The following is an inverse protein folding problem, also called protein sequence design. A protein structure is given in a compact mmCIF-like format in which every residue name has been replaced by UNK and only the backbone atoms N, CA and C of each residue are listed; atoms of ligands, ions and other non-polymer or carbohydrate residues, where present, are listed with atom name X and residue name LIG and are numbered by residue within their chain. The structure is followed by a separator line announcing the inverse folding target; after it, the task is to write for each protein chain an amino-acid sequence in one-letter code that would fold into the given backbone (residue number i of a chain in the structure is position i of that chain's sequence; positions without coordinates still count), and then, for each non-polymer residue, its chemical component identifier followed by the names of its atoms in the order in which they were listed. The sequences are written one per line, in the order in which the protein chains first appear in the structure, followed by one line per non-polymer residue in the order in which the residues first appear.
data_IF_714927302785
#
_entry.id   IF_714927302785
#
_cell.length_a   1.000
_cell.length_b   1.000
_cell.length_c   1.000
_cell.angle_alpha   90.00
_cell.angle_beta   90.00
_cell.angle_gamma   90.00
#
_symmetry.space_group_name_H-M   'P 1'
#
loop_
_entity.id
_entity.type
_entity.pdbx_description
1 polymer ?
#
# COMPACT_ATOMS: atom_id res chain seq x y z
N UNK A 1 30.37 -5.08 -16.70
CA UNK A 1 28.97 -4.96 -17.62
C UNK A 1 28.28 -4.43 -18.90
N UNK A 2 28.30 -5.19 -19.25
CA UNK A 2 27.72 -5.21 -20.83
C UNK A 2 26.66 -3.63 -21.05
N UNK A 3 27.47 -2.98 -21.57
CA UNK A 3 26.57 -1.90 -22.13
C UNK A 3 26.02 -2.35 -23.56
N UNK A 4 24.81 -1.83 -23.28
CA UNK A 4 23.26 -2.37 -24.57
C UNK A 4 23.75 -1.27 -25.43
N UNK A 5 24.66 -0.33 -25.81
CA UNK A 5 24.58 0.96 -26.57
C UNK A 5 25.46 0.86 -27.90
N UNK A 6 25.81 -0.67 -27.67
CA UNK A 6 27.28 -0.79 -28.57
C UNK A 6 26.77 -1.72 -30.29
N UNK A 7 25.30 -2.55 -29.91
CA UNK A 7 24.96 -3.60 -30.66
C UNK A 7 23.17 -3.24 -30.59
N UNK A 8 22.79 -4.17 -32.13
CA UNK A 8 21.98 -4.21 -32.35
C UNK A 8 21.43 -5.47 -31.80
N UNK A 9 20.16 -5.31 -30.60
CA UNK A 9 19.97 -6.79 -30.26
C UNK A 9 18.75 -6.86 -30.26
N UNK A 10 17.87 -8.08 -30.56
CA UNK A 10 16.32 -8.28 -30.95
C UNK A 10 16.01 -9.30 -29.52
N UNK A 11 14.86 -8.22 -29.12
CA UNK A 11 14.71 -9.02 -27.53
C UNK A 11 12.80 -9.49 -27.60
N UNK A 12 13.26 -11.01 -27.74
CA UNK A 12 11.77 -11.60 -27.49
C UNK A 12 11.74 -12.43 -26.08
N UNK A 13 10.39 -12.49 -25.71
CA UNK A 13 9.86 -13.00 -24.19
C UNK A 13 8.57 -14.60 -24.66
N UNK A 14 9.82 -15.14 -24.39
CA UNK A 14 8.74 -16.48 -24.35
C UNK A 14 8.81 -17.53 -23.18
N UNK A 15 7.23 -17.28 -22.29
CA UNK A 15 6.58 -17.53 -21.65
C UNK A 15 7.42 -17.56 -19.64
N UNK A 16 8.50 -17.60 -20.08
CA UNK A 16 9.45 -17.31 -18.51
C UNK A 16 11.03 -16.97 -19.04
N UNK A 17 11.57 -16.71 -19.82
CA UNK A 17 12.78 -16.79 -20.27
C UNK A 17 12.83 -15.27 -21.24
N UNK A 18 13.91 -14.04 -20.77
CA UNK A 18 14.13 -13.09 -21.89
C UNK A 18 15.51 -14.03 -23.11
N UNK A 19 14.88 -14.00 -24.46
CA UNK A 19 15.44 -14.34 -25.65
C UNK A 19 16.53 -12.81 -26.36
N UNK A 20 17.33 -13.36 -25.61
CA UNK A 20 18.66 -11.80 -26.52
C UNK A 20 19.19 -12.31 -27.32
N UNK A 21 18.73 -11.84 -28.37
CA UNK A 21 19.38 -12.19 -29.66
C UNK A 21 20.22 -11.11 -30.05
N UNK A 22 21.42 -11.29 -29.62
CA UNK A 22 22.31 -10.62 -30.38
C UNK A 22 22.43 -10.45 -32.06
N UNK A 23 22.14 -9.63 -32.58
CA UNK A 23 22.15 -9.34 -34.23
C UNK A 23 23.52 -8.94 -34.53
N UNK A 24 24.57 -7.77 -34.51
CA UNK A 24 25.15 -7.34 -34.20
C UNK A 24 25.92 -6.09 -33.05
N UNK A 25 27.70 -7.22 -32.73
CA UNK A 25 28.43 -6.29 -32.00
C UNK A 25 29.45 -6.25 -32.17
N UNK A 26 30.41 -5.42 -32.25
CA UNK A 26 32.05 -5.37 -32.48
C UNK A 26 32.73 -6.64 -31.99
N UNK A 27 32.36 -7.23 -30.72
CA UNK A 27 33.79 -7.89 -30.12
C UNK A 27 32.96 -9.53 -29.83
N UNK A 28 31.01 -9.59 -30.18
CA UNK A 28 30.63 -10.53 -29.84
C UNK A 28 29.65 -11.32 -31.47
N UNK A 29 30.00 -12.19 -31.35
CA UNK A 29 28.85 -13.23 -32.92
C UNK A 29 27.59 -13.10 -32.69
N UNK A 30 27.14 -13.15 -33.33
CA UNK A 30 25.62 -13.29 -33.53
C UNK A 30 25.33 -14.97 -32.47
N UNK A 31 24.72 -14.25 -31.14
CA UNK A 31 24.37 -15.48 -29.68
C UNK A 31 23.41 -15.18 -30.04
N UNK A 32 22.41 -16.27 -29.50
CA UNK A 32 21.10 -16.46 -28.88
C UNK A 32 21.62 -16.57 -27.42
N UNK A 33 21.19 -15.56 -26.31
CA UNK A 33 21.48 -15.62 -24.66
C UNK A 33 20.26 -15.52 -24.13
N UNK A 34 19.46 -16.87 -23.39
CA UNK A 34 18.56 -16.85 -22.48
C UNK A 34 18.74 -16.69 -21.48
N UNK A 35 18.19 -15.40 -20.84
CA UNK A 35 18.07 -15.30 -19.37
C UNK A 35 17.29 -16.23 -18.75
N UNK A 36 17.03 -16.79 -17.84
CA UNK A 36 15.51 -17.45 -17.20
C UNK A 36 15.35 -15.72 -16.71
N UNK A 37 13.93 -15.44 -16.52
CA UNK A 37 13.37 -14.74 -15.86
C UNK A 37 13.09 -14.77 -14.36
N UNK A 38 13.64 -14.57 -13.67
CA UNK A 38 13.91 -15.14 -11.97
C UNK A 38 13.04 -14.35 -11.85
N UNK A 39 11.53 -14.82 -11.40
CA UNK A 39 10.07 -13.87 -11.66
C UNK A 39 9.68 -13.59 -10.16
N UNK A 40 10.50 -12.54 -9.56
CA UNK A 40 9.98 -11.93 -8.03
C UNK A 40 8.85 -12.70 -7.65
N UNK A 41 8.42 -13.15 -6.65
CA UNK A 41 7.20 -14.04 -5.88
C UNK A 41 6.58 -12.54 -6.43
N UNK A 42 4.92 -12.68 -7.01
CA UNK A 42 3.76 -11.86 -7.69
C UNK A 42 2.57 -11.37 -5.87
N UNK A 43 3.05 -12.51 -4.78
CA UNK A 43 2.85 -11.70 -4.36
C UNK A 43 3.34 -11.14 -3.03
N UNK A 44 2.94 -9.90 -2.28
CA UNK A 44 3.51 -9.57 -1.58
C UNK A 44 4.01 -9.90 -0.47
N UNK A 45 2.90 -11.17 0.38
CA UNK A 45 2.89 -11.96 1.40
C UNK A 45 4.42 -12.46 1.73
N UNK A 46 5.00 -13.11 0.33
CA UNK A 46 6.42 -13.64 0.59
C UNK A 46 7.29 -12.61 0.92
N UNK A 47 7.16 -11.37 0.71
CA UNK A 47 8.21 -10.64 1.45
C UNK A 47 8.16 -10.59 3.08
N UNK A 48 7.13 -10.52 3.29
CA UNK A 48 6.71 -10.71 4.89
C UNK A 48 7.94 -12.19 5.71
N UNK A 49 8.41 -11.57 6.45
CA UNK A 49 9.53 -12.46 7.57
C UNK A 49 8.01 -13.69 8.16
N UNK A 50 8.20 -15.32 8.13
CA UNK A 50 7.57 -16.15 8.56
C UNK A 50 7.44 -16.30 10.44
N UNK A 51 8.10 -15.86 10.94
CA UNK A 51 7.78 -15.36 12.14
C UNK A 51 7.13 -14.41 12.72
N UNK A 52 7.17 -13.37 12.11
CA UNK A 52 6.32 -12.01 11.70
C UNK A 52 4.65 -12.42 11.31
N UNK A 53 4.38 -12.93 10.39
CA UNK A 53 3.27 -13.46 9.82
C UNK A 53 2.55 -14.53 10.72
N UNK A 54 3.51 -15.34 11.65
CA UNK A 54 2.75 -16.24 12.53
C UNK A 54 2.46 -15.21 13.71
N UNK A 55 3.23 -14.43 14.44
CA UNK A 55 2.62 -13.40 15.01
C UNK A 55 1.74 -12.67 14.96
N UNK A 56 1.27 -11.95 13.59
CA UNK A 56 0.17 -11.44 13.28
C UNK A 56 -0.85 -12.09 13.68
N UNK A 57 -1.15 -13.60 12.77
CA UNK A 57 -1.70 -14.86 12.92
C UNK A 57 -2.52 -14.90 14.79
N UNK A 58 -1.16 -14.97 15.14
CA UNK A 58 -1.92 -14.95 16.62
C UNK A 58 -2.28 -14.30 17.58
N UNK A 59 -1.58 -13.11 17.06
CA UNK A 59 -2.19 -11.75 17.33
C UNK A 59 -4.17 -11.24 16.44
N UNK A 60 -4.61 -11.76 15.50
CA UNK A 60 -5.68 -11.75 15.27
C UNK A 60 -6.41 -12.73 15.56
N UNK A 61 -5.76 -14.17 16.40
CA UNK A 61 -6.45 -14.87 17.19
C UNK A 61 -6.79 -14.59 18.17
N UNK A 62 -6.42 -14.02 19.21
CA UNK A 62 -6.26 -13.39 20.68
C UNK A 62 -6.48 -12.43 20.87
N UNK A 63 -7.46 -11.51 19.33
CA UNK A 63 -7.98 -9.87 19.72
C UNK A 63 -6.75 -9.34 19.47
N UNK A 64 -5.59 -9.14 18.99
CA UNK A 64 -4.49 -7.62 19.01
C UNK A 64 -4.44 -7.31 20.45
N UNK A 65 -4.15 -8.15 21.45
CA UNK A 65 -3.98 -8.19 22.83
C UNK A 65 -2.27 -7.93 22.78
N UNK A 66 -1.89 -8.20 21.69
CA UNK A 66 -0.36 -7.75 22.11
C UNK A 66 -0.02 -6.89 21.02
N UNK A 67 0.93 -6.21 20.53
CA UNK A 67 1.65 -5.52 19.94
C UNK A 67 3.00 -5.68 18.75
N UNK A 68 2.99 -5.79 17.46
CA UNK A 68 4.24 -6.15 16.62
C UNK A 68 5.20 -5.08 16.59
N UNK A 69 5.26 -3.61 16.88
CA UNK A 69 5.25 -2.59 17.14
C UNK A 69 5.95 -2.32 18.52
N UNK A 70 6.78 -2.35 19.57
CA UNK A 70 6.70 -2.35 20.97
C UNK A 70 6.63 -1.03 21.76
N UNK A 71 7.97 -0.53 20.90
CA UNK A 71 7.82 1.07 20.81
C UNK A 71 7.15 1.71 20.68
N UNK A 72 6.21 1.70 19.43
CA UNK A 72 5.73 2.87 18.63
C UNK A 72 4.02 2.41 18.41
N UNK A 73 3.93 1.18 18.81
CA UNK A 73 2.55 0.43 18.34
C UNK A 73 2.07 0.52 17.36
N UNK A 74 1.00 -0.44 17.11
CA UNK A 74 0.66 -0.90 15.62
C UNK A 74 0.12 -0.61 14.46
N UNK A 75 -0.36 0.82 14.81
CA UNK A 75 -1.27 1.70 14.36
C UNK A 75 -0.55 3.36 13.93
N UNK A 76 -0.49 3.47 12.73
CA UNK A 76 -0.19 4.59 12.09
C UNK A 76 -1.03 5.84 11.68
N UNK A 77 -0.76 7.32 11.52
CA UNK A 77 -1.43 7.63 10.87
C UNK A 77 -1.75 7.57 9.54
N UNK A 78 -3.44 8.13 9.13
CA UNK A 78 -3.65 8.15 8.18
C UNK A 78 -3.19 8.93 7.10
N UNK A 79 -2.92 9.88 7.45
CA UNK A 79 -2.15 10.66 6.45
C UNK A 79 -0.70 10.58 5.99
N UNK A 80 -0.04 9.85 6.55
CA UNK A 80 1.62 9.02 6.04
C UNK A 80 1.00 8.15 5.21
N UNK A 81 0.41 7.32 5.84
CA UNK A 81 0.10 6.11 4.41
C UNK A 81 -0.58 6.93 3.26
N UNK A 82 -1.25 7.97 3.46
CA UNK A 82 -1.69 8.84 2.16
C UNK A 82 -1.31 9.49 1.46
N UNK A 83 -0.22 10.10 2.36
CA UNK A 83 0.94 10.54 1.58
C UNK A 83 1.84 9.88 0.87
N UNK A 84 2.17 8.46 1.84
CA UNK A 84 3.05 7.47 0.65
C UNK A 84 2.32 7.17 -0.68
N UNK A 85 1.08 6.83 -0.26
CA UNK A 85 0.47 6.21 -1.67
C UNK A 85 -0.33 7.25 -2.59
N UNK A 86 -0.69 8.30 -2.68
CA UNK A 86 -1.14 9.80 -3.17
C UNK A 86 -0.19 10.18 -3.94
N UNK A 87 1.54 9.70 -3.15
CA UNK A 87 2.13 10.36 -4.09
C UNK A 87 2.75 9.67 -5.11
N UNK A 88 2.25 8.10 -5.04
CA UNK A 88 2.65 7.49 -5.97
C UNK A 88 2.21 7.89 -7.41
N UNK A 89 1.31 8.57 -7.60
CA UNK A 89 0.20 8.94 -8.79
C UNK A 89 0.71 10.12 -9.35
N UNK A 90 1.80 10.91 -8.38
CA UNK A 90 2.07 12.23 -9.18
C UNK A 90 3.04 12.12 -10.51
N UNK A 91 3.57 10.51 -10.93
CA UNK A 91 3.97 10.59 -12.04
C UNK A 91 2.95 9.76 -13.04
N UNK A 92 2.79 9.21 -12.11
CA UNK A 92 1.46 7.85 -13.37
C UNK A 92 -0.03 8.02 -13.21
N UNK A 93 -1.13 8.74 -13.24
CA UNK A 93 -1.92 8.90 -12.63
C UNK A 93 -3.15 7.96 -13.00
N UNK A 94 -2.70 7.93 -14.24
CA UNK A 94 -3.99 6.87 -15.20
C UNK A 94 -3.45 5.08 -14.99
N UNK A 95 -2.36 4.93 -14.74
CA UNK A 95 -2.24 3.43 -15.18
C UNK A 95 -1.37 2.73 -13.36
N UNK A 96 -1.01 3.74 -12.62
CA UNK A 96 -1.13 3.38 -10.87
C UNK A 96 -1.77 2.73 -10.41
N UNK A 97 -3.21 3.24 -10.39
CA UNK A 97 -4.08 2.75 -9.53
C UNK A 97 -4.54 1.34 -10.43
N UNK A 98 -5.48 1.45 -11.58
CA UNK A 98 -5.26 -0.16 -11.79
C UNK A 98 -3.89 -1.04 -11.87
N UNK A 99 -2.56 -0.76 -11.72
CA UNK A 99 -1.72 -1.57 -11.22
C UNK A 99 -1.45 -2.25 -9.95
N UNK A 100 -2.13 -1.09 -9.29
CA UNK A 100 -1.85 -1.16 -7.84
C UNK A 100 -3.06 -2.05 -7.28
N UNK A 101 -4.36 -1.70 -8.07
CA UNK A 101 -5.65 -2.83 -7.69
C UNK A 101 -5.30 -4.10 -7.95
N UNK A 102 -4.27 -4.79 -9.51
CA UNK A 102 -4.40 -5.71 -9.65
C UNK A 102 -3.11 -6.55 -8.78
N UNK A 103 -1.83 -5.92 -8.57
CA UNK A 103 -0.81 -6.50 -7.63
C UNK A 103 -2.10 -6.65 -6.36
N UNK A 104 -2.42 -6.00 -5.74
CA UNK A 104 -3.00 -5.67 -4.53
C UNK A 104 -4.20 -7.21 -4.36
N UNK A 105 -5.17 -6.90 -5.51
CA UNK A 105 -6.15 -7.83 -5.84
C UNK A 105 -5.49 -9.58 -6.28
N UNK A 106 -4.51 -9.59 -6.70
CA UNK A 106 -3.70 -10.82 -7.26
C UNK A 106 -2.80 -11.03 -5.73
N UNK A 107 -2.50 -9.97 -4.55
CA UNK A 107 -1.61 -10.29 -3.36
C UNK A 107 -2.11 -11.05 -2.30
N UNK A 108 -4.04 -10.06 -2.67
CA UNK A 108 -4.65 -10.69 -1.22
C UNK A 108 -5.35 -11.95 -1.49
N UNK A 109 -5.28 -12.86 -2.53
CA UNK A 109 -5.84 -14.09 -2.87
C UNK A 109 -5.33 -14.99 -2.33
N UNK A 110 -5.78 -15.67 -1.39
CA UNK A 110 -5.33 -16.92 -0.68
C UNK A 110 -4.69 -18.13 -1.34
N UNK A 111 -5.68 -18.24 -2.61
CA UNK A 111 -5.24 -19.74 -3.18
C UNK A 111 -3.86 -18.74 -4.08
N UNK A 112 -2.93 -17.69 -3.91
CA UNK A 112 -1.84 -17.59 -4.33
C UNK A 112 -0.67 -17.83 -3.18
N UNK A 113 -0.78 -17.46 -2.53
CA UNK A 113 0.07 -17.75 -1.05
C UNK A 113 1.01 -18.98 -1.53
N UNK A 114 0.63 -20.25 -1.81
CA UNK A 114 1.48 -21.30 -1.94
C UNK A 114 1.68 -21.64 -0.62
N UNK A 115 1.31 -21.04 0.25
CA UNK A 115 0.94 -21.66 1.90
C UNK A 115 -0.39 -21.91 2.21
N UNK A 116 -0.58 -22.90 3.44
CA UNK A 116 -2.14 -22.94 3.77
C UNK A 116 -2.06 -21.84 4.40
N UNK A 117 -2.35 -20.73 4.69
CA UNK A 117 -2.36 -19.61 6.06
C UNK A 117 -3.30 -20.29 7.40
N UNK A 118 -4.78 -21.26 6.88
CA UNK A 118 -5.36 -22.36 8.06
C UNK A 118 -4.33 -23.26 8.76
N UNK A 119 -3.34 -23.54 8.16
CA UNK A 119 -2.21 -24.60 8.42
C UNK A 119 -2.06 -24.17 10.12
N UNK A 120 -1.49 -22.64 10.23
CA UNK A 120 -1.30 -21.88 11.49
C UNK A 120 -2.13 -22.02 12.45
N UNK A 121 -3.33 -22.29 12.11
CA UNK A 121 -4.25 -22.30 13.26
C UNK A 121 -4.61 -23.74 13.77
N UNK A 122 -4.64 -23.76 15.22
CA UNK A 122 -5.01 -24.67 15.87
C UNK A 122 -6.19 -25.73 15.46
N UNK A 123 -5.79 -26.98 15.22
CA UNK A 123 -6.53 -27.92 14.45
C UNK A 123 -8.44 -27.89 14.94
N UNK A 124 -8.68 -27.86 15.62
CA UNK A 124 -10.05 -27.89 15.88
C UNK A 124 -10.70 -26.29 15.52
N UNK A 125 -9.82 -25.36 15.38
CA UNK A 125 -10.03 -23.70 14.80
C UNK A 125 -10.16 -23.99 13.15
N UNK A 126 -8.69 -24.67 12.37
CA UNK A 126 -8.65 -25.07 11.19
C UNK A 126 -10.31 -25.85 10.73
N UNK A 127 -10.47 -26.65 11.31
CA UNK A 127 -11.83 -27.66 10.70
C UNK A 127 -12.83 -26.83 10.97
N UNK A 128 -13.38 -26.01 11.77
CA UNK A 128 -14.44 -25.11 11.89
C UNK A 128 -14.30 -24.10 11.36
N UNK A 129 -13.28 -23.30 10.73
CA UNK A 129 -13.18 -22.33 9.62
C UNK A 129 -13.17 -23.26 8.48
N UNK A 130 -12.66 -24.14 7.73
CA UNK A 130 -13.00 -24.58 6.86
C UNK A 130 -14.79 -25.38 6.56
N UNK A 131 -15.32 -25.48 7.51
CA UNK A 131 -16.97 -25.93 7.49
C UNK A 131 -17.82 -24.85 7.28
N UNK A 132 -17.26 -23.77 7.89
CA UNK A 132 -17.88 -22.27 7.73
C UNK A 132 -18.14 -21.64 6.79
N UNK A 133 -16.96 -21.76 6.15
CA UNK A 133 -16.87 -21.53 4.76
C UNK A 133 -17.93 -21.74 3.54
N UNK A 134 -18.66 -20.69 3.03
CA UNK A 134 -19.30 -21.14 1.53
C UNK A 134 -18.69 -21.74 0.45
N UNK A 135 -19.15 -22.39 0.08
CA UNK A 135 -18.71 -22.66 -0.97
C UNK A 135 -18.46 -21.93 -2.59
N UNK A 136 -19.32 -20.79 -2.18
CA UNK A 136 -19.28 -19.66 -2.95
C UNK A 136 -20.29 -18.55 -2.21
N UNK A 137 -19.99 -17.48 -3.22
CA UNK A 137 -20.88 -16.14 -2.51
C UNK A 137 -21.75 -15.46 -3.64
N UNK A 138 -21.90 -16.40 -4.32
CA UNK A 138 -23.36 -15.81 -5.92
C UNK A 138 -24.51 -16.17 -4.36
N UNK A 139 -24.78 -16.55 -3.65
CA UNK A 139 -26.14 -16.40 -2.69
C UNK A 139 -25.77 -15.12 -1.55
N UNK A 140 -26.74 -14.36 -1.41
CA UNK A 140 -27.03 -13.25 -0.51
C UNK A 140 -26.72 -13.64 0.94
N UNK A 141 -27.20 -14.35 1.14
CA UNK A 141 -26.79 -14.90 2.51
C UNK A 141 -25.50 -15.56 2.62
N UNK A 142 -24.75 -15.94 2.21
CA UNK A 142 -23.50 -16.17 2.13
C UNK A 142 -22.50 -15.00 1.74
N UNK A 143 -22.35 -14.19 1.20
CA UNK A 143 -22.01 -13.08 1.06
C UNK A 143 -21.88 -12.37 2.59
N UNK A 144 -23.13 -12.47 2.79
CA UNK A 144 -23.80 -11.41 4.24
C UNK A 144 -22.58 -12.31 4.57
N UNK A 145 -22.55 -13.41 5.32
CA UNK A 145 -22.05 -14.21 6.56
C UNK A 145 -20.24 -13.94 6.09
N UNK A 146 -19.95 -13.77 4.83
CA UNK A 146 -18.45 -13.43 4.82
C UNK A 146 -18.20 -12.42 5.21
N UNK A 147 -19.33 -11.58 4.71
CA UNK A 147 -19.27 -9.69 5.30
C UNK A 147 -18.83 -9.79 7.16
N UNK A 148 -20.10 -10.24 7.79
CA UNK A 148 -20.59 -10.07 9.03
C UNK A 148 -19.27 -11.05 9.84
N UNK A 149 -18.54 -11.99 9.79
CA UNK A 149 -17.96 -12.95 10.57
C UNK A 149 -16.35 -12.49 10.04
N UNK A 150 -16.24 -12.08 9.07
CA UNK A 150 -14.59 -11.99 8.00
C UNK A 150 -14.61 -10.69 8.50
N UNK A 151 -15.00 -9.82 6.86
CA UNK A 151 -14.57 -8.57 6.61
C UNK A 151 -14.59 -7.55 7.84
N UNK A 152 -16.04 -7.64 8.35
CA UNK A 152 -16.27 -6.29 9.30
C UNK A 152 -15.07 -6.61 10.21
N UNK A 153 -15.64 -7.81 10.94
CA UNK A 153 -13.80 -8.06 12.33
C UNK A 153 -12.81 -7.53 12.12
N UNK A 154 -12.20 -7.92 11.00
CA UNK A 154 -11.03 -7.48 10.27
C UNK A 154 -10.68 -5.87 10.06
N UNK A 155 -11.57 -5.40 9.52
CA UNK A 155 -12.20 -3.89 9.49
C UNK A 155 -12.08 -3.26 10.46
N UNK A 156 -12.85 -3.15 11.11
CA UNK A 156 -12.68 -2.88 12.96
C UNK A 156 -11.13 -2.32 13.24
N UNK A 157 -11.21 -4.22 13.76
CA UNK A 157 -9.71 -4.17 14.16
C UNK A 157 -8.59 -3.43 13.81
N UNK A 158 -8.61 -3.53 12.17
CA UNK A 158 -7.67 -2.29 11.54
C UNK A 158 -7.43 -1.36 11.75
N UNK A 159 -9.00 -0.45 11.92
CA UNK A 159 -9.60 0.80 12.03
C UNK A 159 -9.48 1.33 10.61
N UNK A 160 -9.83 0.41 9.90
CA UNK A 160 -9.80 1.32 8.30
C UNK A 160 -11.37 1.37 7.86
N UNK A 161 -12.50 1.16 8.40
CA UNK A 161 -13.13 1.62 8.68
C UNK A 161 -14.62 0.75 8.78
N UNK A 162 -15.90 1.41 8.65
CA UNK A 162 -16.98 0.51 9.60
C UNK A 162 -17.98 0.04 8.27
N UNK A 163 -17.24 -1.34 8.01
CA UNK A 163 -18.32 -1.55 6.91
C UNK A 163 -19.74 -2.59 7.28
N UNK A 164 -20.85 -2.20 6.64
CA UNK A 164 -22.04 -3.14 6.65
C UNK A 164 -22.31 -3.26 5.00
N UNK A 165 -22.98 -4.57 5.33
CA UNK A 165 -23.47 -5.45 3.92
C UNK A 165 -24.86 -4.71 3.76
N UNK A 166 -25.38 -4.85 2.59
CA UNK A 166 -26.57 -4.10 2.53
C UNK A 166 -27.70 -4.83 1.59
N UNK A 167 -27.95 -5.84 2.36
CA UNK A 167 -28.71 -7.11 2.32
C UNK A 167 -29.72 -6.56 1.46
N UNK A 168 -30.37 -5.49 1.41
CA UNK A 168 -32.18 -5.88 0.65
C UNK A 168 -31.64 -5.17 -0.60
N UNK A 169 -30.59 -4.30 -0.75
CA UNK A 169 -29.65 -4.17 -1.93
C UNK A 169 -29.50 -4.80 -2.73
N UNK A 170 -28.86 -6.10 -2.06
CA UNK A 170 -27.97 -6.96 -2.56
C UNK A 170 -28.90 -8.17 -3.29
N UNK A 171 -28.14 -8.91 -4.50
CA UNK A 171 -29.03 -9.90 -5.45
C UNK A 171 -27.98 -10.98 -5.53
N UNK A 172 -28.43 -12.34 -5.70
CA UNK A 172 -27.19 -13.38 -6.67
C UNK A 172 -26.73 -12.26 -7.35
N UNK A 173 -25.14 -12.92 -7.24
CA UNK A 173 -23.64 -12.43 -8.17
C UNK A 173 -24.02 -10.80 -8.37
N UNK A 174 -24.55 -9.77 -7.42
CA UNK A 174 -24.69 -8.81 -7.15
C UNK A 174 -24.93 -7.92 -6.03
N UNK A 175 -23.37 -7.71 -5.44
CA UNK A 175 -23.29 -7.52 -3.87
C UNK A 175 -23.33 -6.06 -3.41
N UNK A 176 -24.12 -5.52 -2.58
CA UNK A 176 -23.65 -3.66 -2.18
C UNK A 176 -22.85 -4.25 -1.01
N UNK A 177 -22.29 -2.88 -0.29
CA UNK A 177 -21.62 -3.10 0.72
C UNK A 177 -21.26 -1.36 1.09
N UNK A 178 -21.96 -0.92 2.30
CA UNK A 178 -22.23 0.36 3.00
C UNK A 178 -20.10 0.58 3.43
N UNK A 179 -19.45 1.63 3.63
CA UNK A 179 -18.34 2.00 4.26
C UNK A 179 -18.35 3.43 4.80
N UNK A 180 -17.79 3.11 5.66
CA UNK A 180 -18.30 4.21 6.58
C UNK A 180 -16.80 4.79 7.02
N UNK A 181 -16.51 5.97 7.42
CA UNK A 181 -15.18 6.03 7.82
C UNK A 181 -14.14 5.54 7.30
N UNK A 182 -14.13 5.31 5.66
CA UNK A 182 -13.27 4.64 5.31
C UNK A 182 -12.08 5.79 5.32
N UNK A 183 -10.67 4.94 5.25
CA UNK A 183 -9.28 5.62 5.44
C UNK A 183 -8.97 6.11 4.04
N UNK A 184 -9.28 5.48 2.97
CA UNK A 184 -8.97 5.77 1.37
C UNK A 184 -9.42 7.20 0.91
N UNK A 185 -10.62 7.81 1.80
CA UNK A 185 -11.36 8.37 1.26
C UNK A 185 -11.34 9.76 2.25
N UNK A 186 -10.97 9.62 3.49
CA UNK A 186 -11.38 10.38 5.15
C UNK A 186 -10.36 11.47 4.62
N UNK A 187 -11.01 13.05 5.28
CA UNK A 187 -10.30 14.27 4.60
C UNK A 187 -10.02 14.52 3.01
N UNK A 188 -10.80 13.83 1.95
CA UNK A 188 -10.99 14.47 0.22
C UNK A 188 -12.05 15.07 0.40
N UNK A 189 -13.20 15.19 1.26
CA UNK A 189 -14.44 15.77 0.77
C UNK A 189 -14.55 16.31 -0.38
N UNK A 190 -15.35 15.68 -1.43
CA UNK A 190 -15.82 16.75 -2.77
C UNK A 190 -14.83 17.05 -3.81
N UNK A 191 -13.54 16.16 -3.92
CA UNK A 191 -12.30 16.45 -4.33
C UNK A 191 -12.99 15.97 -6.06
N UNK A 192 -14.34 15.08 -6.27
CA UNK A 192 -15.07 15.50 -7.67
C UNK A 192 -14.57 14.04 -8.47
N UNK A 193 -14.43 13.06 -7.88
CA UNK A 193 -13.76 11.74 -8.29
C UNK A 193 -14.01 10.71 -6.97
N UNK A 194 -14.13 9.33 -7.12
CA UNK A 194 -13.95 8.24 -6.69
C UNK A 194 -12.55 8.23 -5.87
N UNK A 195 -12.18 7.73 -4.89
CA UNK A 195 -10.79 7.16 -4.45
C UNK A 195 -10.28 5.91 -3.74
N UNK A 196 -11.02 5.07 -3.52
CA UNK A 196 -10.67 3.81 -2.87
C UNK A 196 -10.69 2.69 -3.74
N UNK A 197 -9.32 2.26 -3.82
CA UNK A 197 -9.53 0.83 -4.69
C UNK A 197 -8.40 0.12 -4.21
N UNK A 198 -7.36 0.20 -3.19
CA UNK A 198 -6.54 -0.89 -2.56
C UNK A 198 -7.97 -1.71 -1.71
N UNK A 199 -8.71 -0.72 -0.44
CA UNK A 199 -9.28 -2.14 0.15
C UNK A 199 -10.31 -3.03 -0.51
N UNK A 200 -10.59 -2.39 -1.89
CA UNK A 200 -11.63 -2.76 -2.79
C UNK A 200 -10.76 -4.09 -3.27
N UNK A 201 -9.85 -3.65 -3.70
CA UNK A 201 -8.90 -5.10 -4.54
C UNK A 201 -8.94 -5.91 -3.59
N UNK A 202 -8.08 -5.51 -2.36
CA UNK A 202 -7.94 -6.71 -1.23
C UNK A 202 -9.25 -7.67 -1.08
N UNK A 203 -10.98 -7.09 -0.67
CA UNK A 203 -12.00 -7.55 -0.62
C UNK A 203 -12.26 -8.64 -2.01
N UNK A 204 -12.04 -8.21 -3.24
CA UNK A 204 -11.93 -9.37 -3.83
C UNK A 204 -11.21 -9.84 -4.41
N UNK A 205 -9.89 -10.07 -4.19
CA UNK A 205 -8.78 -11.16 -3.90
C UNK A 205 -9.11 -11.66 -2.99
N UNK A 206 -9.53 -11.61 -2.13
CA UNK A 206 -9.77 -12.59 -0.92
C UNK A 206 -11.09 -13.10 -1.10
N UNK A 207 -12.28 -12.61 -1.92
CA UNK A 207 -13.04 -13.90 -2.33
C UNK A 207 -13.26 -14.66 -3.03
N UNK A 208 -12.52 -14.25 -4.27
CA UNK A 208 -11.66 -15.08 -5.23
C UNK A 208 -11.05 -16.33 -4.61
N UNK A 209 -10.15 -16.06 -3.63
CA UNK A 209 -9.08 -17.08 -3.14
C UNK A 209 -10.07 -17.99 -2.50
N UNK A 210 -11.25 -17.19 -1.84
CA UNK A 210 -11.91 -18.21 -0.67
C UNK A 210 -12.82 -19.20 -1.31
N UNK A 211 -13.41 -18.67 -2.47
CA UNK A 211 -14.19 -19.77 -3.17
C UNK A 211 -13.91 -20.79 -3.61
N UNK A 212 -14.52 -21.85 -3.72
CA UNK A 212 -14.37 -23.11 -4.02
C UNK A 212 -14.51 -23.00 -5.80
N UNK A 213 -15.43 -22.53 -6.58
CA UNK A 213 -15.25 -22.45 -7.89
C UNK A 213 -14.21 -21.34 -7.65
N UNK A 214 -13.45 -21.54 -9.41
CA UNK A 214 -12.65 -20.46 -9.33
C UNK A 214 -13.04 -19.72 -10.80
N UNK A 215 -13.28 -18.21 -10.07
CA UNK A 215 -13.80 -17.37 -10.91
C UNK A 215 -13.09 -15.89 -10.26
N UNK A 216 -12.99 -15.01 -11.01
CA UNK A 216 -12.77 -13.96 -10.95
C UNK A 216 -13.91 -13.08 -10.21
N UNK A 217 -13.57 -12.15 -9.58
CA UNK A 217 -14.65 -11.16 -8.72
C UNK A 217 -13.67 -9.47 -8.89
N UNK A 218 -14.91 -8.35 -9.02
CA UNK A 218 -14.44 -7.05 -9.09
C UNK A 218 -15.14 -6.33 -8.68
N UNK A 219 -15.06 -5.15 -8.06
CA UNK A 219 -15.51 -4.05 -7.37
C UNK A 219 -15.43 -2.59 -7.43
N UNK A 220 -16.23 -2.09 -7.52
CA UNK A 220 -16.12 -0.83 -8.16
C UNK A 220 -17.05 0.08 -6.84
N UNK A 221 -16.54 1.40 -6.79
CA UNK A 221 -17.21 2.27 -5.87
C UNK A 221 -18.64 3.29 -6.89
N UNK A 222 -19.79 3.30 -6.16
CA UNK A 222 -20.98 3.80 -6.36
C UNK A 222 -21.81 4.73 -5.85
N UNK A 223 -21.01 5.29 -4.98
CA UNK A 223 -21.01 5.75 -4.14
C UNK A 223 -19.62 6.46 -3.36
N UNK A 224 -18.94 8.02 -3.36
CA UNK A 224 -17.75 8.09 -2.63
C UNK A 224 -17.93 9.37 -2.06
N UNK A 225 -17.16 9.96 -0.75
CA UNK A 225 -17.05 10.59 0.09
C UNK A 225 -16.50 11.63 -0.83
N UNK A 226 -15.55 11.03 -1.74
CA UNK A 226 -14.75 12.01 -2.84
C UNK A 226 -15.49 13.04 -3.86
N UNK A 227 -16.86 12.08 -4.08
CA UNK A 227 -18.04 12.86 -4.75
C UNK A 227 -18.94 13.18 -4.14
N UNK A 228 -18.94 13.84 -2.80
CA UNK A 228 -20.18 14.49 -2.21
C UNK A 228 -20.98 13.34 -1.07
N UNK A 229 -20.63 12.35 -1.63
CA UNK A 229 -21.70 11.58 -0.89
C UNK A 229 -21.34 11.22 0.89
N UNK A 230 -22.50 11.16 1.82
CA UNK A 230 -21.77 11.12 3.17
C UNK A 230 -21.04 9.74 3.52
N UNK A 231 -21.08 8.63 2.53
CA UNK A 231 -20.16 7.60 2.96
C UNK A 231 -19.52 6.89 1.60
N UNK A 232 -18.94 5.91 1.36
CA UNK A 232 -18.32 5.20 0.29
C UNK A 232 -19.13 3.59 0.03
N UNK A 233 -19.96 3.52 -0.84
CA UNK A 233 -20.75 2.20 -1.40
C UNK A 233 -19.94 1.53 -2.79
N UNK A 234 -19.64 0.24 -2.18
CA UNK A 234 -18.93 -0.33 -3.47
C UNK A 234 -20.06 -1.74 -4.08
N UNK A 235 -20.17 -1.77 -5.17
CA UNK A 235 -20.59 -2.87 -5.54
C UNK A 235 -19.69 -4.00 -6.70
N UNK A 236 -19.89 -5.29 -5.79
CA UNK A 236 -19.24 -6.43 -6.00
C UNK A 236 -19.99 -7.41 -7.34
N UNK A 237 -19.10 -7.99 -8.18
CA UNK A 237 -19.48 -8.99 -8.87
C UNK A 237 -18.46 -9.99 -9.10
N UNK A 238 -19.27 -11.20 -9.26
CA UNK A 238 -18.18 -12.35 -10.21
C UNK A 238 -17.91 -12.39 -11.56
N UNK A 239 -17.83 -11.26 -11.97
CA UNK A 239 -17.32 -11.41 -13.63
C UNK A 239 -16.57 -9.80 -14.01
N UNK A 240 -16.27 -9.96 -14.95
CA UNK A 240 -15.46 -8.83 -15.89
C UNK A 240 -16.57 -7.64 -15.66
N UNK A 241 -16.40 -6.15 -15.61
CA UNK A 241 -16.88 -5.43 -15.94
C UNK A 241 -16.37 -4.02 -16.72
N UNK A 242 -16.76 -3.85 -17.85
CA UNK A 242 -16.84 -2.91 -18.43
C UNK A 242 -16.39 -1.39 -17.97
N UNK A 243 -16.67 -0.94 -16.94
CA UNK A 243 -16.76 0.58 -15.76
C UNK A 243 -15.51 0.23 -14.83
N UNK A 244 -14.59 -0.79 -15.05
CA UNK A 244 -13.54 -1.42 -13.74
C UNK A 244 -12.33 -0.05 -13.62
N UNK A 245 -11.91 -0.33 -15.12
CA UNK A 245 -10.76 0.45 -15.67
C UNK A 245 -11.18 2.02 -15.67
N UNK A 246 -12.65 2.21 -15.87
CA UNK A 246 -12.72 3.66 -15.92
C UNK A 246 -12.89 4.26 -15.00
N UNK A 247 -13.07 3.45 -13.42
CA UNK A 247 -13.54 4.23 -12.46
C UNK A 247 -12.22 4.06 -11.52
N UNK A 248 -11.13 3.48 -11.83
CA UNK A 248 -9.70 3.51 -11.34
C UNK A 248 -9.24 4.27 -12.08
N UNK A 249 -9.04 5.14 -13.48
CA UNK A 249 -8.32 5.64 -13.98
C UNK A 249 -8.52 7.51 -13.29
N UNK A 250 -7.45 8.05 -12.89
CA UNK A 250 -7.62 9.17 -12.05
C UNK A 250 -7.05 10.00 -13.31
N UNK A 251 -7.64 11.76 -13.39
CA UNK A 251 -7.43 12.54 -13.70
C UNK A 251 -6.00 13.33 -12.97
N UNK A 252 -5.05 13.98 -13.39
CA UNK A 252 -3.99 14.69 -13.07
C UNK A 252 -4.86 15.53 -11.76
N UNK A 253 -5.93 16.56 -12.20
CA UNK A 253 -6.82 17.49 -11.47
C UNK A 253 -6.65 16.90 -10.35
N UNK A 254 -7.69 15.92 -10.51
CA UNK A 254 -7.61 14.84 -8.74
C UNK A 254 -6.27 14.82 -8.04
N UNK A 255 -5.68 14.59 -8.45
CA UNK A 255 -4.26 14.30 -7.93
C UNK A 255 -4.05 15.43 -7.09
N UNK A 256 -3.93 16.16 -7.80
CA UNK A 256 -3.46 17.71 -7.50
C UNK A 256 -4.21 18.23 -6.45
N UNK A 257 -5.70 17.98 -6.68
CA UNK A 257 -6.42 18.28 -5.54
C UNK A 257 -6.37 17.46 -4.12
N UNK A 258 -6.14 15.92 -4.06
CA UNK A 258 -5.46 15.11 -2.97
C UNK A 258 -4.32 15.54 -2.53
N UNK A 259 -3.37 16.11 -3.46
CA UNK A 259 -1.96 16.02 -2.73
C UNK A 259 -2.15 17.43 -1.60
N UNK A 260 -2.82 18.63 -2.47
CA UNK A 260 -2.81 19.77 -1.94
C UNK A 260 -3.77 19.99 -0.71
N UNK A 261 -4.64 19.30 -0.75
CA UNK A 261 -5.89 18.64 0.99
C UNK A 261 -4.50 17.91 1.39
N UNK A 262 -4.30 16.86 1.40
CA UNK A 262 -3.15 16.32 2.16
C UNK A 262 -2.09 17.53 2.87
N UNK A 263 -1.46 18.33 1.81
CA UNK A 263 -0.38 19.41 2.32
C UNK A 263 -1.20 19.96 3.59
N UNK A 264 -2.06 20.74 3.32
CA UNK A 264 -3.34 21.66 3.85
C UNK A 264 -3.53 21.03 5.08
N UNK A 265 -3.53 19.52 5.44
CA UNK A 265 -3.97 18.99 6.48
C UNK A 265 -2.33 18.46 7.24
N UNK A 266 -1.28 18.29 6.44
CA UNK A 266 -0.11 18.66 7.28
C UNK A 266 0.84 19.51 8.40
N UNK A 267 0.40 20.52 7.57
CA UNK A 267 0.43 22.48 7.28
C UNK A 267 -0.53 22.61 8.86
N UNK A 268 -1.45 22.51 8.61
CA UNK A 268 -2.62 22.60 9.65
C UNK A 268 -1.70 21.85 10.79
N UNK A 269 -1.32 20.74 11.39
CA UNK A 269 -0.68 19.46 12.25
C UNK A 269 0.38 20.64 12.86
N UNK A 270 0.97 20.51 11.62
CA UNK A 270 2.56 21.33 11.86
C UNK A 270 2.55 22.59 12.72
N UNK A 271 1.75 23.61 11.98
CA UNK A 271 1.31 24.94 12.85
C UNK A 271 0.48 24.94 13.49
N UNK A 272 -0.93 24.18 14.20
CA UNK A 272 -1.55 24.04 14.54
C UNK A 272 -1.76 23.63 15.83
N UNK A 273 -0.82 22.46 15.65
CA UNK A 273 -1.01 21.30 16.04
C UNK A 273 -2.20 20.29 15.88
N UNK A 274 -3.30 20.65 15.19
CA UNK A 274 -4.72 20.19 15.01
C UNK A 274 -4.50 18.84 14.85
N UNK A 275 -5.35 17.84 15.28
CA UNK A 275 -5.40 16.44 14.46
C UNK A 275 -5.52 15.96 13.12
N UNK A 276 -4.75 15.51 13.18
CA UNK A 276 -4.55 14.50 11.66
C UNK A 276 -5.61 13.85 11.02
N UNK A 277 -6.38 14.64 10.33
CA UNK A 277 -7.55 13.36 9.52
C UNK A 277 -8.30 12.96 10.44
N UNK A 278 -8.35 13.00 11.88
CA UNK A 278 -9.10 12.35 12.49
C UNK A 278 -11.11 12.48 12.09
N UNK A 279 -10.94 10.88 12.44
CA UNK A 279 -12.59 10.11 12.09
C UNK A 279 -13.05 10.12 13.23
N UNK A 280 -14.95 10.32 13.08
CA UNK A 280 -15.66 10.92 14.38
C UNK A 280 -15.81 9.49 15.47
N UNK A 281 -15.37 8.33 15.00
CA UNK A 281 -15.53 6.93 15.47
C UNK A 281 -14.17 6.18 15.31
N UNK A 282 -13.52 6.07 14.47
CA UNK A 282 -12.45 5.53 14.44
C UNK A 282 -10.86 6.67 14.66
N UNK A 283 -11.31 7.66 15.00
CA UNK A 283 -9.84 8.54 14.99
C UNK A 283 -9.14 8.73 13.91
N UNK A 284 -7.88 8.93 14.29
CA UNK A 284 -6.83 9.04 12.84
C UNK A 284 -5.60 8.05 12.47
N UNK A 285 -6.40 6.99 13.27
CA UNK A 285 -5.11 5.61 12.72
C UNK A 285 -5.61 4.65 11.80
N UNK A 286 -4.66 3.99 11.69
CA UNK A 286 -4.70 2.81 10.54
C UNK A 286 -4.07 1.97 11.24
N UNK A 287 -4.11 0.33 10.96
CA UNK A 287 -3.29 -0.48 11.73
C UNK A 287 -2.19 -0.45 10.60
N UNK A 288 -0.95 -0.89 10.60
CA UNK A 288 0.24 -1.01 10.20
C UNK A 288 0.20 -1.37 8.33
N UNK A 289 -0.46 -3.01 8.53
CA UNK A 289 -0.65 -3.75 7.14
C UNK A 289 -1.37 -2.76 6.27
N UNK A 290 -2.55 -1.64 6.83
CA UNK A 290 -2.86 -0.75 5.25
C UNK A 290 -1.60 -0.22 4.70
N UNK A 291 -0.72 0.55 5.13
CA UNK A 291 0.48 0.69 4.72
C UNK A 291 1.32 -0.49 3.97
N UNK A 292 1.95 -1.01 4.76
CA UNK A 292 2.51 -2.23 4.44
C UNK A 292 2.22 -2.73 2.72
N UNK A 293 0.37 -3.19 2.67
CA UNK A 293 0.16 -3.46 1.53
C UNK A 293 0.40 -2.70 0.11
N UNK A 294 0.88 -1.08 0.45
CA UNK A 294 1.13 -0.06 -0.54
C UNK A 294 2.86 -0.33 -0.51
N UNK A 295 3.49 -0.28 0.72
CA UNK A 295 5.14 -0.14 0.13
C UNK A 295 5.52 -1.36 0.14
N UNK A 296 4.89 -2.98 -0.19
CA UNK A 296 5.20 -4.27 -0.39
C UNK A 296 4.74 -4.15 -1.87
N UNK A 297 4.28 -3.48 -2.68
CA UNK A 297 4.29 -3.64 -3.86
C UNK A 297 5.08 -3.14 -5.11
N UNK A 298 6.35 -2.20 -4.78
CA UNK A 298 7.45 -2.02 -5.43
C UNK A 298 8.47 -3.57 -4.91
N UNK A 299 8.63 -4.43 -3.88
CA UNK A 299 9.01 -5.64 -4.43
C UNK A 299 8.51 -6.70 -4.93
N UNK A 300 7.37 -6.70 -5.57
CA UNK A 300 6.75 -7.58 -6.49
C UNK A 300 6.70 -6.26 -7.92
N UNK A 301 7.06 -5.40 -8.12
CA UNK A 301 6.29 -4.79 -9.21
C UNK A 301 8.04 -3.81 -9.37
N UNK A 302 8.93 -4.15 -9.57
CA UNK A 302 10.37 -3.05 -9.81
C UNK A 302 10.31 -2.12 -10.60
N UNK A 303 9.32 -1.70 -11.29
CA UNK A 303 8.62 -0.20 -11.99
C UNK A 303 7.95 0.84 -10.78
N UNK A 304 7.68 0.02 -10.00
CA UNK A 304 7.46 0.77 -8.69
C UNK A 304 8.20 1.35 -7.82
N UNK A 305 9.10 0.94 -7.85
CA UNK A 305 10.37 1.63 -7.29
C UNK A 305 10.53 2.63 -7.49
N UNK A 306 10.67 3.23 -8.43
CA UNK A 306 11.21 4.57 -8.63
C UNK A 306 9.67 5.02 -9.14
N UNK A 307 8.58 5.06 -9.22
CA UNK A 307 7.55 5.91 -8.98
C UNK A 307 7.67 6.12 -7.08
N UNK A 308 7.38 5.29 -6.52
CA UNK A 308 7.61 5.65 -4.76
C UNK A 308 8.57 6.83 -4.45
N UNK A 309 9.69 6.00 -5.27
CA UNK A 309 10.81 7.08 -4.69
C UNK A 309 11.17 8.04 -5.48
N UNK A 310 10.08 8.62 -6.39
CA UNK A 310 10.22 10.19 -7.14
C UNK A 310 8.82 10.73 -6.73
N UNK A 311 7.86 9.98 -6.37
CA UNK A 311 6.78 10.33 -5.51
C UNK A 311 7.72 10.80 -4.38
N UNK A 312 7.67 10.29 -3.27
CA UNK A 312 8.41 10.60 -1.94
C UNK A 312 9.47 11.89 -2.61
N UNK A 313 10.08 11.77 -3.34
CA UNK A 313 11.10 13.13 -3.70
C UNK A 313 10.06 14.38 -4.28
N UNK A 314 9.10 14.26 -4.82
CA UNK A 314 8.06 15.60 -5.33
C UNK A 314 7.32 15.81 -3.89
N UNK A 315 6.92 15.19 -3.79
CA UNK A 315 6.40 15.17 -1.84
C UNK A 315 6.66 16.13 -0.91
N UNK A 316 8.10 15.47 -0.93
CA UNK A 316 9.08 15.89 0.59
C UNK A 316 9.43 17.21 0.16
N UNK A 317 9.92 17.84 -1.55
CA UNK A 317 10.21 18.85 -1.93
C UNK A 317 9.07 19.69 -1.65
N UNK A 318 8.22 19.83 -2.16
CA UNK A 318 6.63 20.68 -2.39
C UNK A 318 6.76 20.73 -0.58
N UNK A 319 6.57 19.95 0.52
CA UNK A 319 6.73 20.39 1.88
C UNK A 319 8.27 20.84 2.48
N UNK A 320 8.64 20.72 2.16
CA UNK A 320 10.31 21.59 2.72
C UNK A 320 9.99 22.80 1.98
N UNK A 321 10.03 23.59 0.46
CA UNK A 321 9.83 24.73 0.39
C UNK A 321 8.63 25.18 1.21
N UNK A 322 7.64 24.67 0.83
CA UNK A 322 5.96 25.04 2.27
C UNK A 322 6.57 25.77 2.96
N UNK A 323 7.48 24.76 3.98
CA UNK A 323 8.14 25.46 5.41
C UNK A 323 8.68 26.57 5.21
N UNK A 324 9.79 26.81 4.70
CA UNK A 324 10.31 27.45 4.35
C UNK A 324 9.57 28.72 4.22
N UNK A 325 8.52 28.49 3.08
CA UNK A 325 7.59 29.77 2.73
C UNK A 325 6.74 30.33 4.01
N UNK A 326 6.43 29.42 5.15
CA UNK A 326 5.81 29.92 6.27
C UNK A 326 6.82 30.60 7.38
N UNK A 327 8.25 31.01 6.80
CA UNK A 327 9.47 31.60 8.11
C UNK A 327 9.61 31.08 8.40
N UNK A 328 9.91 29.67 8.72
CA UNK A 328 10.41 28.69 9.55
C UNK A 328 11.82 28.83 8.91
N UNK A 329 13.46 28.16 9.82
CA UNK A 329 14.12 28.20 9.31
C UNK A 329 14.46 26.90 9.17
N UNK A 330 15.85 26.56 8.54
CA UNK A 330 16.24 25.31 8.24
C UNK A 330 16.09 24.18 9.35
N UNK A 331 16.58 24.76 10.58
CA UNK A 331 16.41 23.45 11.58
C UNK A 331 15.28 23.52 12.43
N UNK A 332 14.42 24.51 12.38
CA UNK A 332 12.73 24.11 13.06
C UNK A 332 12.36 23.38 11.58
N UNK A 333 12.72 23.68 10.80
CA UNK A 333 11.71 22.86 9.45
C UNK A 333 11.79 21.25 9.49
N UNK A 334 13.32 21.04 9.90
CA UNK A 334 14.03 19.19 9.99
C UNK A 334 13.16 18.92 11.38
N UNK A 335 13.43 19.80 12.10
CA UNK A 335 12.56 19.26 13.51
C UNK A 335 10.79 18.92 13.74
N UNK A 336 10.54 19.96 13.26
CA UNK A 336 8.94 19.91 12.50
C UNK A 336 8.29 18.54 11.61
N UNK A 337 9.69 18.43 10.52
CA UNK A 337 9.26 17.13 9.86
C UNK A 337 9.44 15.75 10.69
N UNK A 338 10.70 16.06 11.34
CA UNK A 338 11.06 14.68 12.51
C UNK A 338 9.53 14.33 13.44
N UNK A 339 8.47 15.55 13.68
CA UNK A 339 8.21 15.84 15.04
C UNK A 339 6.81 15.01 14.58
N UNK A 340 6.67 15.64 13.11
CA UNK A 340 5.35 15.31 12.24
C UNK A 340 5.77 13.58 12.12
N UNK A 341 6.42 12.87 11.52
CA UNK A 341 6.52 11.58 11.37
C UNK A 341 7.16 10.95 12.52
N UNK A 342 7.43 11.24 13.77
CA UNK A 342 7.02 10.55 14.96
C UNK A 342 5.69 10.58 15.35
N UNK A 343 5.20 11.60 15.46
CA UNK A 343 3.04 11.65 15.57
C UNK A 343 2.48 10.45 14.54
N UNK A 344 3.27 10.69 13.28
CA UNK A 344 2.45 9.54 12.36
C UNK A 344 2.80 8.10 12.65
N UNK A 345 3.93 7.76 13.47
CA UNK A 345 4.22 6.54 14.07
C UNK A 345 4.83 5.55 12.91
N UNK A 346 5.46 6.66 11.85
CA UNK A 346 6.44 5.92 11.03
C UNK A 346 7.34 5.35 11.65
N UNK A 347 7.95 5.87 12.88
CA UNK A 347 8.31 4.57 13.43
C UNK A 347 8.97 5.53 14.59
N UNK A 348 9.91 5.09 15.42
CA UNK A 348 10.78 5.76 16.55
C UNK A 348 11.72 6.42 15.58
N UNK A 349 11.68 7.80 15.12
CA UNK A 349 12.71 8.90 14.46
C UNK A 349 13.42 9.69 15.67
N UNK A 350 14.84 9.78 14.97
CA UNK A 350 16.22 9.92 15.53
C UNK A 350 17.05 10.79 14.48
N UNK A 351 17.21 12.10 15.09
CA UNK A 351 18.24 12.75 14.65
C UNK A 351 19.66 12.59 15.25
N UNK A 352 20.79 12.15 14.97
CA UNK A 352 22.20 12.64 15.05
C UNK A 352 23.44 13.46 14.07
N UNK A 353 24.15 12.62 13.68
CA UNK A 353 24.96 12.60 12.32
C UNK A 353 23.86 11.77 11.36
N UNK A 354 23.15 11.26 11.71
CA UNK A 354 22.33 10.47 10.69
C UNK A 354 21.25 10.56 10.82
N UNK A 355 19.98 10.17 10.23
CA UNK A 355 18.38 10.20 10.53
C UNK A 355 18.00 8.85 10.81
N UNK A 356 17.45 8.24 11.85
CA UNK A 356 17.62 6.66 12.43
C UNK A 356 15.81 6.94 12.23
N UNK A 357 15.15 6.15 11.50
CA UNK A 357 13.97 5.03 12.03
C UNK A 357 14.22 3.69 12.58
N UNK A 358 13.60 3.52 13.92
CA UNK A 358 13.59 2.31 14.86
C UNK A 358 11.97 2.02 14.55
N UNK A 359 11.51 0.67 13.89
CA UNK A 359 10.39 -0.07 14.00
C UNK A 359 9.68 0.33 12.80
N UNK A 360 10.20 1.17 11.96
CA UNK A 360 9.74 1.84 10.24
C UNK A 360 8.80 0.80 10.05
N UNK A 361 7.52 1.32 9.67
CA UNK A 361 6.68 1.16 9.26
C UNK A 361 6.45 0.79 7.74
N UNK A 362 7.52 1.24 6.72
CA UNK A 362 7.76 1.01 5.64
C UNK A 362 8.23 -0.29 5.26
N UNK A 363 8.50 -1.07 6.21
CA UNK A 363 9.38 -2.52 6.38
C UNK A 363 9.80 -2.91 7.28
N UNK A 364 8.76 -3.35 8.51
CA UNK A 364 8.68 -3.92 9.32
C UNK A 364 8.54 -5.42 9.13
N UNK A 365 9.08 -6.09 9.76
CA UNK A 365 8.58 -7.59 9.68
C UNK A 365 8.92 -8.34 7.82
N UNK A 366 9.41 -7.17 7.44
CA UNK A 366 9.71 -7.74 6.10
C UNK A 366 11.34 -8.16 5.26
N UNK A 367 11.53 -8.85 4.39
CA UNK A 367 12.79 -9.10 3.73
C UNK A 367 13.31 -8.87 2.91
N UNK A 368 14.15 -8.73 2.58
CA UNK A 368 14.72 -7.48 1.70
C UNK A 368 16.22 -7.73 0.81
N UNK A 369 16.68 -7.71 0.23
CA UNK A 369 17.89 -7.83 -0.58
C UNK A 369 19.09 -6.69 -0.58
N UNK A 370 17.99 -5.50 -0.76
CA UNK A 370 18.55 -4.26 -0.26
C UNK A 370 18.19 -3.23 0.18
N UNK A 371 18.39 -2.07 0.53
CA UNK A 371 17.50 -1.17 0.98
C UNK A 371 16.91 -0.89 0.37
N UNK A 372 15.15 -0.59 1.11
CA UNK A 372 14.58 -0.56 0.13
C UNK A 372 13.30 0.15 1.10
N UNK A 373 13.23 1.16 1.74
CA UNK A 373 12.17 2.24 2.15
C UNK A 373 12.30 3.21 1.12
N UNK A 374 11.78 3.03 -0.42
CA UNK A 374 11.66 3.49 -1.03
C UNK A 374 11.61 4.99 -1.11
N UNK A 375 9.80 4.80 -0.71
CA UNK A 375 9.51 6.24 -0.13
C UNK A 375 9.87 7.29 0.55
N UNK A 376 10.26 6.69 1.99
CA UNK A 376 10.98 7.42 2.60
C UNK A 376 12.05 8.28 2.09
N UNK A 377 12.81 7.28 1.78
CA UNK A 377 13.95 8.17 1.12
C UNK A 377 13.82 8.75 0.19
N UNK A 378 12.76 8.63 -0.83
CA UNK A 378 12.80 9.94 -1.83
C UNK A 378 12.14 10.80 -0.91
N UNK A 379 11.07 10.77 -0.45
CA UNK A 379 10.75 11.93 0.50
C UNK A 379 11.87 12.47 1.51
N UNK A 380 12.76 12.28 2.08
CA UNK A 380 13.58 12.82 2.80
C UNK A 380 14.57 13.14 1.93
N UNK A 381 15.02 12.93 0.57
CA UNK A 381 16.09 13.72 -0.31
C UNK A 381 15.16 14.77 -1.08
N UNK A 382 13.98 14.73 -1.48
CA UNK A 382 13.13 15.56 -1.40
C UNK A 382 13.53 17.03 -0.67
N UNK A 383 13.09 16.42 0.59
CA UNK A 383 12.71 17.81 1.55
C UNK A 383 14.36 17.70 2.00
N UNK A 384 15.06 17.53 1.68
CA UNK A 384 16.57 18.22 2.60
C UNK A 384 17.09 19.01 1.16
N UNK A 385 16.66 18.21 0.34
CA UNK A 385 17.23 19.35 -1.28
C UNK A 385 16.15 20.70 -1.12
N UNK A 386 15.43 20.38 -0.66
CA UNK A 386 15.02 21.83 -0.82
C UNK A 386 15.13 23.25 0.09
N UNK A 387 15.64 22.48 1.31
CA UNK A 387 16.09 23.25 2.70
C UNK A 387 17.44 23.16 3.17
N UNK A 388 18.27 22.82 2.43
CA UNK A 388 19.33 22.49 2.87
C UNK A 388 20.24 22.39 1.47
N UNK A 389 20.03 22.03 0.74
CA UNK A 389 20.31 21.61 -0.86
C UNK A 389 21.43 20.32 -0.07
N UNK A 390 20.75 19.50 -0.08
CA UNK A 390 21.27 18.36 0.91
C UNK A 390 20.69 17.13 -0.11
N UNK A 391 21.88 16.26 -0.10
CA UNK A 391 21.21 14.89 -0.43
C UNK A 391 21.22 13.55 0.72
N UNK A 392 19.78 12.54 0.62
CA UNK A 392 20.58 11.81 1.98
C UNK A 392 20.53 10.68 1.36
N UNK A 393 21.00 8.92 1.47
CA UNK A 393 20.92 8.18 0.92
C UNK A 393 20.96 6.79 2.19
N UNK A 394 19.71 5.77 2.12
CA UNK A 394 19.60 4.65 2.67
C UNK A 394 20.92 3.76 3.02
N UNK A 395 21.38 3.99 4.29
CA UNK A 395 22.39 2.74 4.17
C UNK A 395 22.25 1.71 5.16
N UNK A 396 21.26 1.33 5.79
CA UNK A 396 20.77 0.51 6.66
C UNK A 396 19.70 0.12 6.37
N UNK A 397 18.78 -0.92 6.65
CA UNK A 397 16.95 -1.03 6.07
C UNK A 397 17.01 -2.38 7.34
N UNK A 398 16.02 -2.49 8.44
CA UNK A 398 15.01 -3.02 8.58
C UNK A 398 14.86 -4.88 8.20
N UNK A 399 14.50 -4.17 6.52
CA UNK A 399 14.50 -5.09 6.07
C UNK A 399 16.09 -6.19 5.14
N UNK A 400 17.06 -5.86 5.85
CA UNK A 400 18.17 -6.47 5.11
C UNK A 400 18.51 -7.25 6.68
N UNK A 401 17.80 -6.87 8.08
CA UNK A 401 18.11 -7.60 9.44
C UNK A 401 18.83 -6.61 10.86
N UNK A 402 18.83 -4.90 9.86
CA UNK A 402 19.29 -3.87 10.64
C UNK A 402 18.57 -4.00 11.59
N UNK A 403 18.79 -3.21 12.67
CA UNK A 403 18.40 -2.87 13.82
C UNK A 403 17.23 -1.74 14.16
N UNK A 404 18.32 -0.86 12.82
CA UNK A 404 17.09 0.16 12.34
C UNK A 404 16.98 0.40 10.58
N UNK A 405 16.26 1.57 10.58
CA UNK A 405 16.60 1.99 8.83
C UNK A 405 17.79 3.33 9.27
N UNK A 406 18.30 3.79 8.42
CA UNK A 406 19.18 4.54 8.78
C UNK A 406 20.03 5.62 7.40
N UNK A 407 19.66 6.87 7.34
CA UNK A 407 20.06 7.81 6.37
C UNK A 407 21.20 8.52 6.52
N UNK A 408 22.28 8.51 5.49
CA UNK A 408 23.43 9.42 5.17
C UNK A 408 22.94 10.65 4.85
N UNK A 409 23.72 11.76 4.89
CA UNK A 409 23.79 12.95 4.74
C UNK A 409 25.27 13.28 3.66
N UNK A 410 24.73 13.78 2.13
CA UNK A 410 25.31 13.92 1.14
C UNK A 410 25.58 15.47 0.58
#
# INVERSE_FOLDING_TARGET
MMSISDGTININIEEKKRIFNVVKHPKIKPTKIKVPIVTSPRVMAYHFDEDYQKQDMKMAMDGYKSTLRPKVGDFINIAWRDLVFWSGMLWDPENFPMKMYDITKYSNNPSNFGIDLVSYLPWYKRNLFRLLIPDNFTKVKNMKKMFEWGTKSTQERYNSGIIEFLEKKSKPDKHYVRFLEGYECWGFDNIGDSLAFMKPAMTVGVLAGMEKIQREWNIIETKCVGLGDPYCEYMLVPREIDELRSSLKKKTTTIDKVNDRLKEHILAYIQNKKPLMERPTLGSDVHIHELQQVTAAPLVADQLVMIFRMGGTKAGKKLGETLIQTGLNENEAVKELLDFMNYCKVGKVTLEETIRIYENSERFGMKTKDPSCYFTTGFLNGFMYAIKNQHVKEIRCIGLGDPYCEWEFK
#
